data_IF_278838944521
#
_entry.id   IF_278838944521
#
_cell.length_a   1.000
_cell.length_b   1.000
_cell.length_c   1.000
_cell.angle_alpha   90.00
_cell.angle_beta   90.00
_cell.angle_gamma   90.00
#
_symmetry.space_group_name_H-M   'P 1'
#
loop_
_entity.id
_entity.type
_entity.pdbx_description
1 polymer ?
#
# COMPACT_ATOMS: atom_id res chain seq x y z
N UNK A 1 14.37 0.77 -4.00
CA UNK A 1 12.92 0.42 -4.27
C UNK A 1 12.28 -1.11 -4.65
N UNK A 2 11.37 -1.37 -4.45
CA UNK A 2 10.80 -2.94 -4.99
C UNK A 2 9.56 -2.89 -5.91
N UNK A 3 10.62 -3.40 -7.27
CA UNK A 3 9.86 -3.75 -8.35
C UNK A 3 8.92 -5.05 -8.28
N UNK A 4 7.70 -5.14 -8.58
CA UNK A 4 6.54 -5.82 -8.21
C UNK A 4 5.74 -6.48 -9.86
N UNK A 5 5.98 -7.26 -10.75
CA UNK A 5 4.98 -7.90 -11.67
C UNK A 5 3.51 -8.14 -11.09
N UNK A 6 2.50 -7.52 -11.96
CA UNK A 6 1.32 -7.61 -11.35
C UNK A 6 0.40 -8.83 -12.31
N UNK A 7 0.27 -9.74 -12.29
CA UNK A 7 -0.39 -11.28 -12.84
C UNK A 7 -1.37 -11.40 -12.20
N UNK A 8 -2.76 -10.42 -11.68
CA UNK A 8 -3.72 -10.83 -10.66
C UNK A 8 -3.68 -10.11 -9.75
N UNK A 9 -4.66 -10.55 -8.95
CA UNK A 9 -4.79 -10.17 -7.31
C UNK A 9 -3.31 -10.32 -6.79
N UNK A 10 -3.14 -9.21 -5.80
CA UNK A 10 -2.15 -9.38 -5.03
C UNK A 10 -2.15 -8.63 -3.95
N UNK A 11 -1.41 -8.99 -2.95
CA UNK A 11 -1.60 -8.34 -1.60
C UNK A 11 -0.42 -8.23 -0.73
N UNK A 12 0.07 -7.36 -0.70
CA UNK A 12 1.28 -6.99 0.70
C UNK A 12 1.17 -6.35 1.54
N UNK A 13 1.85 -7.21 2.68
CA UNK A 13 2.27 -6.09 4.13
C UNK A 13 3.39 -5.64 4.34
N UNK A 14 3.70 -4.33 4.94
CA UNK A 14 4.70 -3.51 5.48
C UNK A 14 4.39 -3.71 7.04
N UNK A 15 5.38 -4.37 7.83
CA UNK A 15 5.24 -4.59 8.94
C UNK A 15 4.57 -6.07 9.22
N UNK A 16 4.14 -6.59 10.56
CA UNK A 16 3.83 -7.61 10.76
C UNK A 16 2.27 -7.75 10.92
N UNK A 17 1.67 -9.44 11.53
CA UNK A 17 0.35 -9.67 11.45
C UNK A 17 -0.32 -8.68 12.25
N UNK A 18 -0.16 -7.75 13.24
CA UNK A 18 -0.57 -7.34 14.34
C UNK A 18 -0.36 -5.80 13.47
N UNK A 19 0.29 -5.35 13.20
CA UNK A 19 0.30 -3.71 13.24
C UNK A 19 1.17 -3.70 11.54
N UNK A 20 0.57 -3.09 10.85
CA UNK A 20 0.90 -3.34 9.22
C UNK A 20 0.16 -2.49 8.56
N UNK A 21 0.97 -1.94 6.72
CA UNK A 21 -0.10 -0.85 6.56
C UNK A 21 -0.28 -2.43 5.07
N UNK A 22 -1.45 -2.51 4.28
CA UNK A 22 -1.58 -3.16 3.23
C UNK A 22 -1.37 -2.62 2.17
N UNK A 23 -0.81 -2.91 0.85
CA UNK A 23 -1.14 -2.74 -0.73
C UNK A 23 -1.22 -3.54 -1.24
N UNK A 24 -1.91 -3.61 -2.58
CA UNK A 24 -2.04 -4.25 -3.73
C UNK A 24 -2.95 -4.09 -4.66
N UNK A 25 -3.01 -5.35 -5.45
CA UNK A 25 -3.58 -4.68 -6.49
C UNK A 25 -5.04 -5.88 -6.88
N UNK A 26 -6.13 -4.65 -6.59
CA UNK A 26 -7.71 -5.58 -6.74
C UNK A 26 -7.88 -5.76 -8.51
N UNK A 27 -7.75 -6.91 -9.01
CA UNK A 27 -8.13 -7.03 -10.55
C UNK A 27 -9.73 -6.90 -10.80
N UNK A 28 -10.66 -7.26 -9.85
CA UNK A 28 -11.83 -6.66 -10.29
C UNK A 28 -12.47 -5.40 -10.74
N UNK A 29 -11.78 -4.66 -9.41
CA UNK A 29 -12.23 -3.28 -9.19
C UNK A 29 -11.06 -2.72 -10.40
N UNK A 30 -10.09 -3.21 -10.48
CA UNK A 30 -8.77 -2.50 -11.60
C UNK A 30 -8.39 -1.35 -10.47
N UNK A 31 -7.68 -1.43 -9.15
CA UNK A 31 -7.12 -0.67 -8.23
C UNK A 31 -6.10 -1.38 -7.96
N UNK A 32 -5.17 -0.26 -7.98
CA UNK A 32 -4.31 -0.04 -7.21
C UNK A 32 -4.00 0.64 -5.63
N UNK A 33 -4.05 -0.26 -4.62
CA UNK A 33 -4.86 0.44 -3.30
C UNK A 33 -3.26 0.52 -2.36
N UNK A 34 -3.54 1.55 -1.31
CA UNK A 34 -2.96 1.41 0.20
C UNK A 34 -3.78 1.25 1.18
N UNK A 35 -4.29 0.64 2.10
CA UNK A 35 -4.87 0.45 3.06
C UNK A 35 -4.36 0.18 4.12
N UNK A 36 -4.39 1.47 5.03
CA UNK A 36 -3.80 2.04 6.74
C UNK A 36 -5.05 1.67 7.79
N UNK A 37 -5.65 0.70 7.22
CA UNK A 37 -6.96 0.48 8.82
C UNK A 37 -6.04 -0.88 9.73
N UNK A 38 -5.33 -1.32 9.29
CA UNK A 38 -4.73 -1.84 9.87
C UNK A 38 -3.23 -1.65 11.03
N UNK A 39 -2.96 -0.35 10.83
CA UNK A 39 -1.99 -0.05 11.53
C UNK A 39 -2.47 0.26 12.67
N UNK A 40 -1.59 0.42 13.90
CA UNK A 40 -2.04 0.36 15.19
C UNK A 40 -1.99 1.97 15.38
N UNK A 41 -1.12 2.98 15.09
CA UNK A 41 -1.39 4.18 15.02
C UNK A 41 -1.77 4.76 14.21
N UNK A 42 -2.72 5.83 14.05
CA UNK A 42 -3.51 6.72 13.19
C UNK A 42 -3.07 7.35 12.86
N UNK A 43 -3.17 8.16 11.91
CA UNK A 43 -2.63 9.78 11.40
C UNK A 43 -3.55 10.48 12.23
N UNK A 44 -3.13 11.54 12.99
CA UNK A 44 -4.14 12.69 13.38
C UNK A 44 -4.36 13.27 12.37
N UNK A 45 -6.19 13.53 12.72
CA UNK A 45 -7.05 13.99 12.12
C UNK A 45 -7.69 12.96 11.09
N UNK A 46 -7.14 11.82 10.90
CA UNK A 46 -7.67 10.88 10.03
C UNK A 46 -8.56 9.84 10.71
N UNK A 47 -8.76 10.07 12.38
CA UNK A 47 -9.41 8.88 12.90
C UNK A 47 -10.96 9.25 12.72
N UNK A 48 -11.57 10.22 12.83
CA UNK A 48 -12.98 10.60 12.39
C UNK A 48 -13.28 10.64 10.82
N UNK A 49 -12.17 9.99 10.22
CA UNK A 49 -12.51 10.02 8.20
C UNK A 49 -12.16 8.68 8.24
N UNK A 50 -13.07 8.57 6.73
CA UNK A 50 -12.61 7.18 6.26
C UNK A 50 -11.56 7.11 5.19
N UNK A 51 -10.20 7.59 5.34
CA UNK A 51 -9.58 7.96 5.32
C UNK A 51 -8.32 6.77 5.28
N UNK A 52 -8.44 5.92 5.86
CA UNK A 52 -7.47 4.50 5.94
C UNK A 52 -7.28 4.17 4.37
N UNK A 53 -8.06 3.83 3.39
CA UNK A 53 -7.72 3.34 2.48
C UNK A 53 -7.70 4.80 1.41
N UNK A 54 -6.39 4.52 -0.12
CA UNK A 54 -6.23 4.94 -0.94
C UNK A 54 -6.26 4.51 -1.93
N UNK A 55 -6.72 4.59 -3.26
CA UNK A 55 -6.82 4.09 -4.50
C UNK A 55 -6.30 5.05 -5.77
N UNK A 56 -6.07 4.00 -6.53
CA UNK A 56 -6.39 4.63 -7.88
C UNK A 56 -6.67 3.41 -9.28
N UNK A 57 -7.93 3.88 -9.87
CA UNK A 57 -8.80 3.30 -11.15
C UNK A 57 -7.44 3.21 -11.92
N UNK A 58 -7.02 1.91 -11.89
CA UNK A 58 -6.02 1.87 -13.28
C UNK A 58 -5.71 0.24 -13.61
N UNK A 59 -5.31 -0.09 -14.59
CA UNK A 59 -5.27 -1.82 -14.76
C UNK A 59 -3.54 -1.82 -14.80
N UNK A 60 -3.26 -2.36 -13.30
CA UNK A 60 -1.94 -2.39 -13.19
C UNK A 60 -1.12 -3.86 -13.94
N UNK A 61 0.39 -3.36 -14.54
CA UNK A 61 1.16 -4.55 -15.20
C UNK A 61 2.09 -4.34 -14.10
N UNK A 62 2.73 -3.40 -13.79
CA UNK A 62 3.75 -3.49 -12.92
C UNK A 62 3.59 -2.65 -11.32
N UNK A 63 4.05 -2.69 -10.21
CA UNK A 63 4.10 -1.70 -9.53
C UNK A 63 5.99 -1.53 -9.05
N UNK A 64 6.48 0.08 -8.93
CA UNK A 64 7.59 0.48 -8.22
C UNK A 64 6.90 0.76 -6.98
N UNK A 65 7.49 0.29 -6.13
CA UNK A 65 7.34 0.47 -4.75
C UNK A 65 8.52 0.89 -3.79
N UNK A 66 8.51 2.00 -3.48
CA UNK A 66 9.56 2.77 -2.59
C UNK A 66 9.48 3.37 -1.56
N UNK A 67 10.41 2.86 -0.67
CA UNK A 67 10.01 3.34 0.69
C UNK A 67 10.63 4.14 1.82
N UNK A 68 10.03 4.86 1.94
CA UNK A 68 11.08 5.72 3.38
C UNK A 68 10.98 5.46 4.51
N UNK A 69 11.13 6.36 5.34
CA UNK A 69 10.97 6.11 6.82
C UNK A 69 9.55 5.79 7.44
N UNK A 70 8.59 7.08 6.75
CA UNK A 70 7.35 6.86 7.09
C UNK A 70 6.79 7.15 6.31
N UNK A 71 6.74 7.03 4.91
CA UNK A 71 6.64 6.96 3.73
C UNK A 71 6.38 5.76 2.57
N UNK A 72 5.48 5.93 1.66
CA UNK A 72 5.24 4.54 0.81
C UNK A 72 4.90 5.64 -0.31
N UNK A 73 5.57 5.04 -1.66
CA UNK A 73 4.81 5.88 -2.61
C UNK A 73 5.06 4.74 -3.60
N UNK A 74 3.65 4.32 -4.65
CA UNK A 74 4.22 3.36 -5.73
C UNK A 74 3.91 4.15 -7.07
N UNK A 75 4.86 3.73 -7.88
CA UNK A 75 4.24 4.18 -9.18
C UNK A 75 3.70 3.07 -9.70
N UNK A 76 2.90 3.14 -10.98
CA UNK A 76 2.23 1.96 -11.52
C UNK A 76 2.54 2.25 -13.02
N UNK A 77 3.01 0.87 -13.41
CA UNK A 77 2.95 1.06 -15.21
C UNK A 77 4.01 1.66 -15.73
N UNK A 78 5.42 1.99 -14.76
CA UNK A 78 6.27 3.12 -15.28
C UNK A 78 6.09 4.25 -15.01
N UNK A 79 5.07 4.75 -13.72
CA UNK A 79 4.76 6.44 -13.87
C UNK A 79 3.43 6.82 -14.11
N UNK A 80 2.71 5.94 -14.69
CA UNK A 80 1.28 5.97 -15.52
C UNK A 80 0.72 6.68 -14.36
N UNK A 81 0.54 6.54 -12.80
CA UNK A 81 0.12 6.83 -12.43
C UNK A 81 0.68 6.62 -10.96
N UNK A 82 0.58 7.06 -9.53
CA UNK A 82 1.16 6.94 -8.58
C UNK A 82 -0.10 6.93 -7.17
N UNK A 83 0.67 6.49 -6.32
CA UNK A 83 -0.04 6.55 -4.66
C UNK A 83 0.98 6.61 -3.58
N UNK A 84 0.62 7.40 -3.06
CA UNK A 84 1.17 7.74 -1.77
C UNK A 84 0.83 7.61 -0.71
N UNK A 85 1.01 7.03 0.27
CA UNK A 85 0.79 7.50 2.29
C UNK A 85 1.89 7.25 2.88
N UNK A 86 1.16 8.10 4.24
CA UNK A 86 2.46 8.36 5.43
C UNK A 86 1.86 6.94 6.54
N UNK A 87 2.37 6.36 7.04
CA UNK A 87 2.28 5.63 7.94
C UNK A 87 3.29 5.91 9.18
N UNK A 88 2.69 5.00 10.82
CA UNK A 88 3.35 4.43 11.54
C UNK A 88 3.61 3.07 11.84
N UNK A 89 4.64 3.04 11.96
CA UNK A 89 4.91 1.20 12.22
C UNK A 89 5.49 1.10 13.64
N UNK A 90 4.79 0.43 14.97
CA UNK A 90 5.89 -0.09 16.12
C UNK A 90 6.20 -1.49 16.12
N UNK A 91 6.39 -1.56 14.77
CA UNK A 91 7.19 -3.18 14.38
C UNK A 91 7.84 -2.61 13.29
N UNK A 92 9.17 -3.70 12.83
CA UNK A 92 10.08 -3.29 11.85
C UNK A 92 8.98 -3.17 10.63
N UNK A 93 9.38 -2.56 9.71
CA UNK A 93 9.11 -2.41 8.33
C UNK A 93 9.36 -3.57 7.53
N UNK A 94 9.14 -4.84 7.63
CA UNK A 94 9.40 -5.66 6.87
C UNK A 94 8.30 -5.90 5.66
N UNK A 95 8.67 -6.35 4.54
CA UNK A 95 7.66 -6.28 3.33
C UNK A 95 7.72 -7.91 3.54
N UNK A 96 6.32 -7.79 2.96
CA UNK A 96 5.75 -9.72 2.96
C UNK A 96 4.68 -9.72 1.65
N UNK A 97 4.12 -10.97 1.41
CA UNK A 97 3.31 -10.99 0.18
C UNK A 97 2.31 -11.58 1.17
N UNK A 98 0.87 -11.38 1.32
CA UNK A 98 -0.08 -11.99 1.63
C UNK A 98 -0.83 -12.78 0.95
N UNK A 99 -1.15 -14.24 1.27
CA UNK A 99 -1.64 -15.25 0.38
C UNK A 99 -3.08 -15.45 0.91
#
# INVERSE_FOLDING_TARGET
>A
GHHIQIDGDQRYRLGNDTDYLEFGYDSKAQQVYIDRSHLVQKILGEEEQDTSRRYVDIEAKELEVVLDKNSIEIFVNQGEASLTATYYLTVPAGLSRID
#
